data_IF_612566021837
#
_entry.id   IF_612566021837
#
_cell.length_a   1.000
_cell.length_b   1.000
_cell.length_c   1.000
_cell.angle_alpha   90.00
_cell.angle_beta   90.00
_cell.angle_gamma   90.00
#
_symmetry.space_group_name_H-M   'P 1'
#
loop_
_entity.id
_entity.type
_entity.pdbx_description
1 polymer ?
#
# COMPACT_ATOMS: atom_id res chain seq x y z
N UNK A 1 -34.66 -18.51 8.96
CA UNK A 1 -33.25 -17.46 10.09
C UNK A 1 -32.06 -18.17 9.08
N UNK A 2 -32.04 -17.10 8.41
CA UNK A 2 -31.28 -16.72 7.16
C UNK A 2 -29.44 -16.71 8.44
N UNK A 3 -28.22 -17.79 7.85
CA UNK A 3 -27.39 -17.84 8.41
C UNK A 3 -26.60 -16.05 7.99
N UNK A 4 -26.06 -15.73 9.13
CA UNK A 4 -25.42 -14.42 8.91
C UNK A 4 -23.87 -14.42 8.74
N UNK A 5 -23.32 -15.69 8.99
CA UNK A 5 -21.95 -15.91 7.80
C UNK A 5 -22.11 -15.91 6.37
N UNK A 6 -23.06 -16.46 6.13
CA UNK A 6 -23.75 -16.68 4.42
C UNK A 6 -23.35 -15.02 3.75
N UNK A 7 -24.57 -14.06 4.35
CA UNK A 7 -24.24 -13.00 3.95
C UNK A 7 -22.45 -11.75 4.07
N UNK A 8 -21.91 -12.32 4.87
CA UNK A 8 -20.45 -12.07 4.83
C UNK A 8 -19.91 -12.39 3.90
N UNK A 9 -20.02 -13.66 3.80
CA UNK A 9 -19.22 -14.02 2.41
C UNK A 9 -19.19 -13.75 1.45
N UNK A 10 -20.24 -13.70 0.84
CA UNK A 10 -21.43 -13.10 -0.02
C UNK A 10 -20.74 -11.83 -0.18
N UNK A 11 -21.09 -10.56 0.58
CA UNK A 11 -20.15 -9.41 0.49
C UNK A 11 -18.79 -8.86 0.49
N UNK A 12 -18.04 -10.43 0.45
CA UNK A 12 -16.73 -10.48 0.24
C UNK A 12 -16.70 -10.51 -0.98
N UNK A 13 -16.91 -11.68 -1.39
CA UNK A 13 -17.47 -12.24 -3.00
C UNK A 13 -17.94 -10.77 -4.33
N UNK A 14 -18.74 -9.79 -3.52
CA UNK A 14 -19.22 -9.18 -4.48
C UNK A 14 -18.25 -8.13 -4.24
N UNK A 15 -17.04 -7.52 -3.28
CA UNK A 15 -16.23 -6.49 -3.12
C UNK A 15 -14.95 -7.36 -3.46
N UNK A 16 -14.79 -8.35 -3.46
CA UNK A 16 -13.11 -9.00 -4.68
C UNK A 16 -14.17 -8.69 -6.16
N UNK A 17 -15.50 -8.85 -6.72
CA UNK A 17 -15.71 -8.64 -7.76
C UNK A 17 -15.93 -7.28 -8.61
N UNK A 18 -15.96 -5.99 -7.68
CA UNK A 18 -16.09 -4.84 -7.66
C UNK A 18 -14.33 -4.33 -7.91
N UNK A 19 -13.58 -5.13 -7.21
CA UNK A 19 -12.25 -4.70 -7.33
C UNK A 19 -11.58 -4.70 -8.46
N UNK A 20 -11.87 -6.41 -9.32
CA UNK A 20 -11.60 -6.93 -10.31
C UNK A 20 -12.53 -5.98 -11.50
N UNK A 21 -13.61 -5.48 -11.52
CA UNK A 21 -14.08 -4.26 -12.23
C UNK A 21 -13.51 -2.89 -12.01
N UNK A 22 -13.17 -2.54 -10.76
CA UNK A 22 -12.19 -1.00 -10.99
C UNK A 22 -11.26 -1.65 -11.87
N UNK A 23 -10.21 -2.77 -11.64
CA UNK A 23 -8.72 -2.83 -12.08
C UNK A 23 -8.78 -3.21 -13.74
N UNK A 24 -10.09 -3.16 -13.98
CA UNK A 24 -10.11 -4.03 -15.87
C UNK A 24 -10.31 -2.29 -16.01
N UNK A 25 -10.79 -1.73 -15.32
CA UNK A 25 -11.55 -0.05 -16.10
C UNK A 25 -10.42 0.77 -15.89
N UNK A 26 -9.34 0.37 -14.73
CA UNK A 26 -8.26 1.28 -14.70
C UNK A 26 -7.14 1.07 -16.03
N UNK A 27 -7.42 -0.12 -16.09
CA UNK A 27 -6.17 -1.19 -17.36
C UNK A 27 -6.90 -0.27 -18.50
N UNK A 28 -7.94 -0.22 -18.91
CA UNK A 28 -8.66 0.11 -20.02
C UNK A 28 -8.02 1.93 -20.09
N UNK A 29 -8.36 2.76 -19.06
CA UNK A 29 -8.34 4.04 -19.35
C UNK A 29 -6.69 4.31 -19.41
N UNK A 30 -5.76 3.45 -18.61
CA UNK A 30 -4.35 3.39 -18.98
C UNK A 30 -3.88 2.76 -19.97
N UNK A 31 -4.70 2.41 -20.94
CA UNK A 31 -4.31 1.35 -22.46
C UNK A 31 -4.68 2.33 -23.29
N UNK A 32 -5.86 3.59 -22.82
CA UNK A 32 -6.03 4.68 -23.76
C UNK A 32 -5.11 5.86 -23.73
N UNK A 33 -4.46 5.70 -22.85
CA UNK A 33 -3.31 6.84 -21.79
C UNK A 33 -1.84 6.96 -22.98
N UNK A 34 -1.79 5.12 -22.90
CA UNK A 34 -0.29 4.56 -23.52
C UNK A 34 -0.67 4.44 -25.11
N UNK A 35 -0.57 4.69 -25.49
CA UNK A 35 -0.69 4.72 -27.02
C UNK A 35 -0.02 3.39 -27.77
N UNK A 36 -0.87 2.29 -28.52
CA UNK A 36 0.13 1.31 -28.34
C UNK A 36 1.15 1.15 -29.69
N UNK A 37 2.16 0.98 -29.00
CA UNK A 37 3.26 0.91 -30.00
C UNK A 37 3.34 -0.32 -30.67
N UNK A 38 3.15 -0.55 -31.79
CA UNK A 38 3.00 -2.14 -33.01
C UNK A 38 4.36 -2.40 -32.84
N UNK A 39 4.88 -3.83 -32.31
CA UNK A 39 6.39 -4.20 -32.14
C UNK A 39 7.40 -3.66 -31.02
N UNK A 40 6.96 -4.92 -29.69
CA UNK A 40 7.74 -4.22 -28.55
C UNK A 40 8.72 -5.28 -28.37
N UNK A 41 9.83 -4.96 -27.87
CA UNK A 41 10.86 -5.95 -27.02
C UNK A 41 10.59 -5.96 -25.86
N UNK A 42 11.15 -7.04 -25.32
CA UNK A 42 10.68 -7.81 -24.01
C UNK A 42 11.37 -6.20 -22.71
N UNK A 43 12.29 -5.77 -23.05
CA UNK A 43 12.41 -4.61 -22.14
C UNK A 43 11.23 -3.01 -22.23
N UNK A 44 10.60 -3.13 -23.45
CA UNK A 44 9.88 -2.05 -24.06
C UNK A 44 8.17 -2.83 -23.11
N UNK A 45 8.10 -3.91 -22.97
CA UNK A 45 7.05 -4.52 -21.94
C UNK A 45 6.64 -4.02 -20.84
N UNK A 46 8.27 -3.80 -20.18
CA UNK A 46 8.66 -3.87 -18.95
C UNK A 46 8.33 -2.35 -18.67
N UNK A 47 9.09 -1.26 -19.60
CA UNK A 47 8.85 -0.30 -19.23
C UNK A 47 7.59 0.61 -19.56
N UNK A 48 6.85 -0.26 -20.44
CA UNK A 48 5.08 -0.13 -20.69
C UNK A 48 4.56 -0.21 -19.38
N UNK A 49 5.26 -1.72 -19.07
CA UNK A 49 4.16 -1.63 -17.52
C UNK A 49 4.59 -0.76 -16.18
N UNK A 50 5.53 -0.67 -16.13
CA UNK A 50 5.71 0.50 -15.38
C UNK A 50 5.55 1.97 -15.72
N UNK A 51 5.23 2.40 -16.47
CA UNK A 51 4.22 3.60 -16.78
C UNK A 51 3.14 3.29 -16.75
N UNK A 52 2.23 2.43 -16.93
CA UNK A 52 0.76 1.71 -16.64
C UNK A 52 0.90 1.64 -15.09
N UNK A 53 1.28 1.42 -14.37
CA UNK A 53 1.69 1.39 -12.52
C UNK A 53 1.70 2.81 -12.73
N UNK A 54 2.58 3.55 -12.71
CA UNK A 54 3.01 5.09 -12.36
C UNK A 54 1.36 5.90 -12.67
N UNK A 55 1.12 5.26 -13.80
CA UNK A 55 -0.03 5.76 -14.30
C UNK A 55 -1.71 5.93 -13.39
N UNK A 56 -1.68 4.54 -12.86
CA UNK A 56 -2.56 3.88 -12.12
C UNK A 56 -2.42 5.10 -10.67
N UNK A 57 -1.09 4.61 -10.52
CA UNK A 57 -1.16 5.16 -8.87
C UNK A 57 -1.25 7.18 -8.93
N UNK A 58 -1.08 7.68 -10.37
CA UNK A 58 -1.40 9.03 -10.17
C UNK A 58 -3.09 9.37 -10.39
N UNK A 59 -3.58 8.49 -11.15
CA UNK A 59 -5.15 8.51 -11.29
C UNK A 59 -5.82 8.25 -9.68
N UNK A 60 -5.41 7.70 -9.21
CA UNK A 60 -6.13 7.05 -7.78
C UNK A 60 -5.78 8.04 -6.45
N UNK A 61 -4.05 8.50 -6.92
CA UNK A 61 -4.12 9.46 -6.21
C UNK A 61 -4.87 10.82 -6.23
N UNK A 62 -5.50 11.34 -7.62
CA UNK A 62 -6.02 12.65 -7.71
C UNK A 62 -7.69 12.32 -7.67
N UNK A 63 -7.92 10.74 -7.33
CA UNK A 63 -9.38 10.09 -6.88
C UNK A 63 -9.22 10.36 -5.70
N UNK A 64 -8.04 10.50 -4.92
CA UNK A 64 -8.71 10.32 -3.28
C UNK A 64 -8.26 8.69 -2.69
N UNK A 65 -8.25 8.00 -4.13
CA UNK A 65 -8.49 6.14 -3.45
C UNK A 65 -7.22 6.35 -3.07
N UNK A 66 -6.83 5.28 -2.19
CA UNK A 66 -5.59 4.76 -1.68
C UNK A 66 -4.67 4.18 -2.54
N UNK A 67 -3.78 3.94 -3.63
CA UNK A 67 -2.91 3.09 -4.23
C UNK A 67 -2.18 2.47 -4.02
N UNK A 68 -1.86 2.17 -2.60
CA UNK A 68 -1.06 1.38 -1.54
C UNK A 68 -0.47 0.03 -2.59
N UNK A 69 -1.73 -0.48 -2.94
CA UNK A 69 -1.44 -1.88 -3.73
C UNK A 69 -0.91 -1.80 -4.90
N UNK A 70 -1.02 -0.80 -5.79
CA UNK A 70 -0.78 -0.72 -7.46
C UNK A 70 1.05 -0.07 -7.13
N UNK A 71 1.36 0.69 -6.02
CA UNK A 71 2.82 1.16 -5.00
C UNK A 71 3.33 -0.02 -4.57
N UNK A 72 2.54 -1.05 -3.87
CA UNK A 72 3.61 -2.18 -4.27
C UNK A 72 3.77 -2.90 -5.07
N UNK A 73 2.65 -2.85 -6.22
CA UNK A 73 3.22 -3.89 -7.12
C UNK A 73 4.07 -2.66 -8.08
N UNK A 74 4.61 -1.44 -8.07
CA UNK A 74 5.40 -1.02 -8.61
C UNK A 74 7.11 -1.05 -8.12
N UNK A 75 6.87 -1.18 -6.87
CA UNK A 75 7.95 -1.57 -6.32
C UNK A 75 8.88 -2.90 -6.42
N UNK A 76 7.80 -3.78 -6.79
CA UNK A 76 8.28 -5.10 -7.34
C UNK A 76 8.69 -5.12 -8.22
N UNK A 77 8.34 -4.51 -9.11
CA UNK A 77 8.51 -4.34 -10.48
C UNK A 77 9.79 -3.48 -10.41
N UNK A 78 10.60 -2.78 -9.64
CA UNK A 78 11.97 -2.06 -9.54
C UNK A 78 11.89 -0.84 -9.43
N UNK A 79 10.52 0.03 -9.82
CA UNK A 79 10.26 1.18 -9.83
C UNK A 79 10.96 1.95 -8.52
N UNK A 80 11.13 2.93 -8.16
CA UNK A 80 11.67 3.53 -7.34
C UNK A 80 10.73 4.73 -6.51
N UNK A 81 11.20 4.76 -5.06
CA UNK A 81 10.28 6.29 -4.44
C UNK A 81 10.50 7.42 -4.85
N UNK A 82 11.40 7.60 -6.17
CA UNK A 82 11.45 9.01 -6.84
C UNK A 82 10.52 8.55 -7.75
N UNK A 83 10.20 8.17 -8.32
CA UNK A 83 9.36 7.91 -9.99
C UNK A 83 7.95 7.99 -9.28
N UNK A 84 7.80 7.03 -8.14
CA UNK A 84 6.30 6.68 -7.66
C UNK A 84 5.79 8.23 -6.91
N UNK A 85 6.63 8.85 -6.42
CA UNK A 85 6.45 10.40 -5.79
C UNK A 85 6.08 11.35 -6.85
N UNK A 86 7.21 11.34 -7.73
CA UNK A 86 6.95 12.28 -9.05
C UNK A 86 5.66 11.87 -9.61
N UNK A 87 5.06 10.55 -9.88
CA UNK A 87 3.50 10.31 -10.48
C UNK A 87 2.37 11.16 -9.63
N UNK A 88 2.83 11.31 -8.43
CA UNK A 88 1.68 11.98 -7.84
C UNK A 88 2.19 13.22 -7.12
N UNK A 89 3.55 14.00 -7.57
CA UNK A 89 3.45 15.34 -7.27
C UNK A 89 4.36 15.43 -5.51
N UNK A 90 4.64 14.27 -5.40
CA UNK A 90 5.46 14.26 -3.95
C UNK A 90 6.88 14.02 -4.05
N UNK A 91 7.68 14.29 -3.20
CA UNK A 91 9.02 14.17 -2.61
C UNK A 91 8.73 12.18 -2.41
N UNK A 92 9.97 11.52 -2.70
CA UNK A 92 10.49 10.51 -2.65
C UNK A 92 10.17 10.16 -1.46
N UNK A 93 10.83 11.05 -0.52
CA UNK A 93 10.99 11.01 1.27
C UNK A 93 9.11 10.48 1.38
N UNK A 94 8.28 11.65 1.45
CA UNK A 94 7.30 11.72 1.64
C UNK A 94 6.13 10.38 1.25
N UNK A 95 6.53 9.89 -0.16
CA UNK A 95 5.85 8.64 -0.91
C UNK A 95 6.37 7.37 -0.11
N UNK A 96 7.51 7.79 0.34
CA UNK A 96 8.31 6.38 1.28
C UNK A 96 7.73 6.35 2.60
N UNK A 97 7.60 7.34 3.31
CA UNK A 97 6.94 7.68 4.79
C UNK A 97 5.77 7.18 4.22
N UNK A 98 4.77 7.19 3.30
CA UNK A 98 2.93 6.85 3.51
C UNK A 98 2.92 5.71 3.20
N UNK A 99 3.92 5.38 2.09
CA UNK A 99 3.20 3.90 1.43
C UNK A 99 4.66 2.64 1.51
N UNK A 100 5.38 3.40 2.77
CA UNK A 100 6.40 2.16 2.87
C UNK A 100 5.94 0.80 3.93
N UNK A 101 5.73 -0.11 3.82
CA UNK A 101 5.17 -1.15 4.65
C UNK A 101 6.31 -1.46 6.22
N UNK A 102 7.66 -0.94 5.69
CA UNK A 102 8.50 -0.59 6.99
C UNK A 102 7.77 0.53 7.72
N UNK A 103 7.00 0.73 8.48
CA UNK A 103 6.91 1.31 9.17
C UNK A 103 7.80 0.44 10.50
N UNK A 104 8.54 1.15 11.39
CA UNK A 104 9.22 0.42 12.34
C UNK A 104 8.41 1.10 13.52
N UNK A 105 7.95 -0.30 14.50
CA UNK A 105 7.61 -0.77 14.97
C UNK A 105 7.16 0.07 15.55
N UNK A 106 6.56 0.72 16.71
CA UNK A 106 6.74 1.77 17.84
C UNK A 106 7.58 1.12 18.90
N UNK A 107 8.56 1.17 19.51
CA UNK A 107 9.51 0.40 20.37
C UNK A 107 8.06 0.41 21.69
N UNK A 108 8.18 -0.91 22.00
CA UNK A 108 7.62 -1.81 22.46
C UNK A 108 8.04 -1.29 23.81
N UNK A 109 6.90 -0.50 24.98
CA UNK A 109 7.15 0.16 25.78
C UNK A 109 7.75 -0.78 26.79
N UNK A 110 9.02 -1.27 26.74
CA UNK A 110 10.07 -2.10 27.58
C UNK A 110 9.56 -2.21 28.67
N UNK A 111 8.93 -3.52 28.92
CA UNK A 111 8.43 -4.17 30.13
C UNK A 111 9.21 -4.48 32.07
N UNK A 112 11.05 -3.96 30.90
CA UNK A 112 11.72 -3.99 32.29
C UNK A 112 11.62 -2.85 33.13
N UNK A 113 10.96 -1.48 32.56
CA UNK A 113 10.86 -0.43 33.43
C UNK A 113 9.79 -0.44 34.80
N UNK A 114 9.05 -1.56 35.07
CA UNK A 114 7.95 -1.95 36.15
C UNK A 114 8.63 -2.69 36.98
N UNK A 115 10.03 -3.62 36.66
CA UNK A 115 10.28 -3.86 38.21
C UNK A 115 11.60 -3.86 39.10
N UNK A 116 11.46 -2.28 38.72
CA UNK A 116 12.70 -1.64 39.60
C UNK A 116 11.87 -0.70 40.75
N UNK A 117 10.79 -0.64 40.61
CA UNK A 117 9.79 0.33 42.02
C UNK A 117 9.42 -0.30 42.91
N UNK A 118 9.58 -1.85 43.00
CA UNK A 118 9.20 -2.61 44.15
C UNK A 118 9.89 -3.17 44.93
N UNK A 119 11.21 -2.93 44.54
CA UNK A 119 11.94 -3.08 45.41
C UNK A 119 12.63 -2.26 46.61
N UNK A 120 12.02 -0.91 46.32
CA UNK A 120 11.72 0.35 47.68
C UNK A 120 11.12 0.51 48.08
N UNK A 121 10.31 0.12 48.17
CA UNK A 121 8.44 -0.10 48.98
C UNK A 121 9.02 -0.81 50.21
N UNK A 122 9.40 -2.33 49.87
CA UNK A 122 9.87 -3.24 51.39
C UNK A 122 10.91 -2.88 51.89
N UNK A 123 11.55 -1.61 51.94
CA UNK A 123 12.51 -1.47 52.81
C UNK A 123 12.27 -0.30 54.03
N UNK A 124 11.20 0.17 53.54
CA UNK A 124 10.52 1.52 54.30
C UNK A 124 9.52 1.40 55.56
N UNK A 125 9.26 0.24 55.65
CA UNK A 125 8.10 -0.53 57.05
C UNK A 125 8.78 -1.36 57.94
N UNK A 126 10.27 -1.78 58.35
CA UNK A 126 10.32 -1.91 59.18
C UNK A 126 11.53 -0.91 60.36
N UNK A 127 11.05 0.43 60.20
CA UNK A 127 11.47 0.82 61.53
C UNK A 127 10.30 2.19 61.86
#
# INVERSE_FOLDING_TARGET
MGDPWADHERLADVADLFAEKVDRLLDRVVDSAIRPSRVRSAEQLRDDSTARLLTRIAIEHLAGVDPDLDVQRALRAGTTWEQIGGAVGIGAEAARGRWSTDKPAKPKPDRRSRRRNTVDEQQLSMW
#
